data_IF_707342427587
#
_entry.id   IF_707342427587
#
_cell.length_a   1.000
_cell.length_b   1.000
_cell.length_c   1.000
_cell.angle_alpha   90.00
_cell.angle_beta   90.00
_cell.angle_gamma   90.00
#
_symmetry.space_group_name_H-M   'P 1'
#
loop_
_entity.id
_entity.type
_entity.pdbx_description
1 polymer ?
#
# COMPACT_ATOMS: atom_id res chain seq x y z
N UNK A 1 4.74 -14.06 10.48
CA UNK A 1 4.51 -13.26 9.06
C UNK A 1 3.86 -11.85 9.93
N UNK A 2 4.17 -10.59 9.06
CA UNK A 2 3.57 -9.33 9.45
C UNK A 2 2.83 -8.83 8.01
N UNK A 3 1.64 -7.58 8.00
CA UNK A 3 1.28 -7.16 6.93
C UNK A 3 0.96 -6.01 6.99
N UNK A 4 1.72 -4.70 6.61
CA UNK A 4 1.56 -3.92 6.37
C UNK A 4 0.45 -3.26 5.15
N UNK A 5 -0.72 -3.05 5.61
CA UNK A 5 -1.48 -2.85 4.65
C UNK A 5 -2.10 -0.94 4.72
N UNK A 6 -2.01 -0.93 3.40
CA UNK A 6 -2.57 0.86 3.14
C UNK A 6 -3.53 0.34 2.23
N UNK A 7 -4.71 1.23 2.84
CA UNK A 7 -6.09 1.55 2.14
C UNK A 7 -6.09 3.00 1.60
N UNK A 8 -6.46 2.78 0.49
CA UNK A 8 -6.47 4.52 -0.39
C UNK A 8 -7.59 4.65 -0.64
N UNK A 9 -8.92 5.87 -0.88
CA UNK A 9 -9.78 6.14 -1.00
C UNK A 9 -9.35 7.08 -2.08
N UNK A 10 -9.39 7.00 -3.63
CA UNK A 10 -9.49 7.90 -4.45
C UNK A 10 -10.28 8.41 -5.56
N UNK A 11 -10.07 9.81 -5.54
CA UNK A 11 -11.50 10.29 -5.87
C UNK A 11 -11.71 9.41 -7.96
N UNK A 12 -12.79 9.41 -8.29
CA UNK A 12 -13.11 8.36 -9.31
C UNK A 12 -12.12 8.70 -10.44
N UNK A 13 -12.29 10.27 -10.87
CA UNK A 13 -11.39 10.89 -11.92
C UNK A 13 -9.66 10.55 -11.91
N UNK A 14 -9.50 10.18 -10.70
CA UNK A 14 -8.11 9.63 -10.23
C UNK A 14 -7.88 8.04 -10.70
N UNK A 15 -8.34 7.53 -10.27
CA UNK A 15 -8.26 6.22 -9.77
C UNK A 15 -7.69 5.56 -11.00
N UNK A 16 -7.56 5.80 -12.21
CA UNK A 16 -6.89 5.09 -13.31
C UNK A 16 -5.50 5.25 -13.37
N UNK A 17 -5.11 6.97 -13.04
CA UNK A 17 -3.99 7.72 -13.06
C UNK A 17 -3.08 6.51 -12.09
N UNK A 18 -3.62 6.70 -10.46
CA UNK A 18 -3.52 6.45 -9.54
C UNK A 18 -2.76 4.59 -9.48
N UNK A 19 -3.65 3.90 -10.00
CA UNK A 19 -3.60 2.59 -10.32
C UNK A 19 -2.20 2.34 -11.36
N UNK A 20 -2.44 3.01 -11.90
CA UNK A 20 -1.15 2.85 -13.41
C UNK A 20 0.21 3.18 -12.27
N UNK A 21 -0.06 3.95 -11.77
CA UNK A 21 1.36 5.01 -10.97
C UNK A 21 2.07 3.28 -9.87
N UNK A 22 1.13 3.02 -9.20
CA UNK A 22 0.96 1.71 -8.16
C UNK A 22 1.37 0.89 -9.24
N UNK A 23 1.34 0.11 -9.79
CA UNK A 23 1.14 -0.72 -10.73
C UNK A 23 2.94 -1.10 -11.37
N UNK A 24 2.93 0.04 -12.35
CA UNK A 24 3.88 0.45 -12.77
C UNK A 24 5.55 1.07 -11.96
N UNK A 25 5.31 1.50 -10.82
CA UNK A 25 6.68 2.32 -10.14
C UNK A 25 6.28 2.27 -8.50
N UNK A 26 5.17 2.65 -8.37
CA UNK A 26 5.54 2.70 -6.78
C UNK A 26 5.54 1.25 -5.86
N UNK A 27 4.79 0.27 -6.30
CA UNK A 27 4.55 -1.22 -5.51
C UNK A 27 6.18 -1.49 -5.63
N UNK A 28 7.08 -1.72 -6.99
CA UNK A 28 8.42 -1.96 -7.64
C UNK A 28 9.26 -1.50 -6.35
N UNK A 29 8.96 -0.21 -6.20
CA UNK A 29 10.04 0.81 -5.85
C UNK A 29 9.72 0.30 -4.36
N UNK A 30 8.86 -0.19 -3.77
CA UNK A 30 9.03 -0.87 -1.70
C UNK A 30 9.24 -1.72 -2.33
N UNK A 31 8.91 -2.34 -2.74
CA UNK A 31 9.69 -3.96 -2.99
C UNK A 31 11.22 -3.76 -3.19
N UNK A 32 12.01 -2.99 -3.61
CA UNK A 32 12.94 -2.64 -3.79
C UNK A 32 13.72 -2.29 -2.97
N UNK A 33 13.26 -1.75 -1.89
CA UNK A 33 13.95 -1.88 -0.33
C UNK A 33 14.66 -2.51 0.50
N UNK A 34 14.13 -4.43 -0.29
CA UNK A 34 14.28 -5.58 0.67
C UNK A 34 13.40 -5.58 1.78
N UNK A 35 12.52 -4.67 2.07
CA UNK A 35 11.71 -4.22 3.40
C UNK A 35 10.64 -5.15 3.34
N UNK A 36 10.09 -5.42 2.14
CA UNK A 36 8.86 -6.82 1.99
C UNK A 36 9.14 -7.95 1.09
N UNK A 37 8.71 -9.09 1.47
CA UNK A 37 8.69 -9.94 0.24
C UNK A 37 7.91 -10.66 0.03
N UNK A 38 6.55 -9.92 -0.20
CA UNK A 38 5.50 -9.74 -1.18
C UNK A 38 4.81 -8.28 -1.01
N UNK A 39 3.98 -8.06 -2.00
CA UNK A 39 3.19 -7.30 -2.28
C UNK A 39 1.49 -8.09 -2.82
N UNK A 40 0.75 -7.34 -2.28
CA UNK A 40 -0.76 -7.14 -2.99
C UNK A 40 -1.79 -5.93 -3.35
N UNK A 41 -2.25 -5.92 -4.25
CA UNK A 41 -2.76 -4.51 -4.47
C UNK A 41 -4.52 -5.45 -4.93
N UNK A 42 -4.93 -5.06 -4.46
CA UNK A 42 -6.33 -5.31 -4.34
C UNK A 42 -7.27 -3.93 -4.42
N UNK A 43 -7.94 -4.28 -5.88
CA UNK A 43 -9.36 -3.12 -6.05
C UNK A 43 -10.57 -3.32 -5.09
N UNK A 44 -10.80 -2.90 -4.59
CA UNK A 44 -12.40 -2.88 -3.41
C UNK A 44 -13.44 -2.75 -4.36
N UNK A 45 -14.23 -3.82 -4.77
CA UNK A 45 -15.41 -3.71 -5.41
C UNK A 45 -16.89 -2.84 -4.77
N UNK A 46 -17.03 -1.68 -4.96
CA UNK A 46 -17.90 -1.34 -4.47
C UNK A 46 -19.11 -0.38 -5.22
N UNK A 47 -20.09 0.16 -4.96
CA UNK A 47 -21.43 0.97 -5.55
C UNK A 47 -20.89 2.37 -6.00
N UNK A 48 -20.21 2.37 -5.18
CA UNK A 48 -19.43 3.99 -4.52
C UNK A 48 -19.00 4.72 -6.17
N UNK A 49 -19.86 6.08 -7.14
CA UNK A 49 -19.44 6.46 -7.88
C UNK A 49 -18.34 7.90 -7.79
N UNK A 50 -18.81 8.42 -6.69
CA UNK A 50 -17.67 9.03 -5.98
C UNK A 50 -16.33 8.70 -6.11
N UNK A 51 -15.46 7.90 -5.61
CA UNK A 51 -14.46 7.30 -5.00
C UNK A 51 -14.41 5.92 -5.59
N UNK A 52 -12.96 5.41 -6.20
CA UNK A 52 -12.43 4.09 -5.87
C UNK A 52 -11.66 3.76 -4.55
N UNK A 53 -11.95 2.58 -4.05
CA UNK A 53 -11.06 2.19 -3.11
C UNK A 53 -9.72 1.01 -3.55
N UNK A 54 -8.76 0.66 -2.92
CA UNK A 54 -8.05 0.10 -2.75
C UNK A 54 -6.91 -0.68 -1.45
N UNK A 55 -6.09 -1.49 -1.99
CA UNK A 55 -5.73 -1.85 -0.76
C UNK A 55 -4.14 -2.94 -0.96
N UNK A 56 -2.93 -1.88 -0.75
CA UNK A 56 -1.68 -2.40 -0.82
C UNK A 56 -1.15 -3.21 0.29
N UNK A 57 -0.79 -4.08 0.30
CA UNK A 57 -0.34 -5.45 1.29
C UNK A 57 0.78 -5.71 0.47
N UNK A 58 2.16 -5.55 2.22
CA UNK A 58 3.25 -5.53 1.98
C UNK A 58 3.58 -6.55 3.48
N UNK A 59 4.33 -7.76 2.52
CA UNK A 59 4.37 -8.87 3.54
C UNK A 59 5.52 -9.11 4.03
N UNK A 60 5.77 -8.97 5.49
CA UNK A 60 7.42 -8.69 5.79
C UNK A 60 7.64 -9.55 7.31
N UNK A 61 9.02 -9.87 7.44
CA UNK A 61 9.25 -11.47 8.38
C UNK A 61 9.53 -10.41 10.00
N UNK A 62 9.86 -9.67 10.44
CA UNK A 62 10.12 -8.85 11.66
C UNK A 62 9.48 -7.42 11.53
N UNK A 63 9.56 -6.52 13.06
CA UNK A 63 8.83 -5.50 13.16
C UNK A 63 10.06 -4.62 13.11
N UNK A 64 11.06 -5.20 12.88
CA UNK A 64 12.95 -4.55 12.96
C UNK A 64 12.96 -3.92 11.44
N UNK A 65 12.51 -5.24 10.63
CA UNK A 65 12.69 -4.64 8.86
C UNK A 65 11.67 -3.58 8.58
N UNK A 66 10.79 -3.83 9.52
CA UNK A 66 9.70 -2.61 8.60
C UNK A 66 9.81 -1.60 9.72
N UNK A 67 10.44 -1.31 10.68
CA UNK A 67 11.07 0.01 11.44
C UNK A 67 11.78 0.92 10.26
N UNK A 68 12.96 0.14 9.95
CA UNK A 68 13.91 0.31 8.97
C UNK A 68 13.03 0.68 7.75
N UNK A 69 12.44 0.23 7.33
CA UNK A 69 11.51 1.03 6.30
C UNK A 69 10.63 2.39 6.37
N UNK A 70 10.31 2.22 7.65
CA UNK A 70 9.50 3.77 7.95
C UNK A 70 10.31 4.55 8.22
N UNK A 71 11.42 4.51 8.81
CA UNK A 71 12.95 5.25 8.68
C UNK A 71 13.46 5.65 7.99
N UNK A 72 13.57 4.96 6.70
CA UNK A 72 14.96 4.94 5.63
C UNK A 72 14.08 4.82 4.29
N UNK A 73 13.11 3.93 3.74
CA UNK A 73 12.27 4.42 2.91
C UNK A 73 11.18 5.19 2.73
N UNK A 74 10.27 5.10 3.40
CA UNK A 74 9.23 5.45 3.69
C UNK A 74 8.75 7.06 3.48
N UNK A 75 9.43 7.92 4.17
CA UNK A 75 9.79 9.32 3.93
C UNK A 75 9.55 9.99 2.18
N UNK A 76 10.64 9.15 1.81
CA UNK A 76 10.31 9.61 0.02
C UNK A 76 9.70 9.12 -0.19
N UNK A 77 9.66 7.81 -0.56
CA UNK A 77 8.16 7.12 -0.98
C UNK A 77 6.58 7.56 -0.76
N UNK A 78 6.57 8.39 0.51
CA UNK A 78 5.49 9.36 0.70
C UNK A 78 5.01 10.59 0.18
N UNK A 79 6.29 11.09 -0.08
CA UNK A 79 6.62 12.09 -0.46
C UNK A 79 6.35 12.39 -2.03
N UNK A 80 6.95 11.28 -2.57
CA UNK A 80 6.70 11.50 -4.24
C UNK A 80 4.83 10.73 -4.44
N UNK A 81 4.51 10.09 -3.76
CA UNK A 81 2.90 10.07 -3.91
C UNK A 81 1.96 10.99 -3.51
N UNK A 82 2.32 11.62 -2.18
CA UNK A 82 1.82 13.50 -2.20
C UNK A 82 1.97 14.62 -3.35
N UNK A 83 3.03 13.95 -4.20
CA UNK A 83 3.53 15.24 -5.03
C UNK A 83 2.10 14.85 -6.18
N UNK A 84 2.08 13.38 -6.49
CA UNK A 84 1.38 13.40 -7.64
C UNK A 84 0.06 13.57 -7.36
N UNK A 85 -0.40 12.67 -6.04
CA UNK A 85 -1.68 12.72 -5.69
C UNK A 85 -2.78 13.56 -4.35
N UNK A 86 -1.66 14.08 -3.57
CA UNK A 86 -1.93 15.17 -2.46
C UNK A 86 -2.88 15.19 -2.46
N UNK A 87 -4.24 15.72 -2.31
CA UNK A 87 -5.80 16.28 -1.55
C UNK A 87 -6.75 14.81 -2.17
N UNK A 88 -6.21 14.38 -3.29
CA UNK A 88 -7.55 13.81 -4.30
C UNK A 88 -7.14 12.13 -3.34
N UNK A 89 -6.12 11.69 -2.85
CA UNK A 89 -7.00 10.57 -2.11
C UNK A 89 -6.40 10.71 -0.40
N UNK A 90 -7.30 10.01 0.15
CA UNK A 90 -7.28 9.69 1.52
C UNK A 90 -6.44 7.98 2.07
N UNK A 91 -5.50 7.83 2.98
CA UNK A 91 -4.47 6.92 3.10
C UNK A 91 -5.04 6.65 4.75
N UNK A 92 -5.59 5.12 4.52
CA UNK A 92 -4.95 4.82 6.22
C UNK A 92 -4.07 3.83 5.96
N UNK A 93 -3.35 3.42 7.16
CA UNK A 93 -1.92 2.73 7.45
C UNK A 93 -2.79 2.00 8.74
N UNK A 94 -2.35 0.23 8.53
CA UNK A 94 -2.13 -0.73 9.24
C UNK A 94 -1.37 -1.28 9.58
N UNK A 95 -0.59 -2.05 10.69
CA UNK A 95 -0.14 -3.32 10.36
C UNK A 95 -0.59 -4.24 11.38
N UNK A 96 -0.37 -5.68 10.81
CA UNK A 96 -1.42 -6.46 11.45
C UNK A 96 0.06 -7.68 11.44
N UNK A 97 -0.36 -9.00 12.70
CA UNK A 97 0.19 -9.95 12.64
C UNK A 97 -0.68 -11.26 12.19
N UNK A 98 -0.11 -11.99 11.06
CA UNK A 98 -1.07 -13.03 10.40
C UNK A 98 -0.24 -14.28 11.80
N UNK A 99 -2.01 -15.08 11.92
CA UNK A 99 -1.54 -16.37 12.71
C UNK A 99 -3.01 -16.60 11.82
N UNK A 100 -2.12 -17.95 11.19
CA UNK A 100 -2.92 -19.19 10.36
C UNK A 100 -3.86 -20.20 11.12
N UNK A 101 -4.37 -20.90 10.87
CA UNK A 101 -5.42 -21.86 11.27
C UNK A 101 -6.03 -22.50 10.18
N UNK A 102 -5.68 -23.81 10.70
CA UNK A 102 -5.71 -25.07 9.38
C UNK A 102 -6.85 -25.97 9.89
N UNK A 103 -8.19 -26.29 9.46
CA UNK A 103 -8.62 -27.54 9.76
C UNK A 103 -8.16 -28.43 8.81
N UNK A 104 -7.94 -29.41 9.78
CA UNK A 104 -7.15 -30.97 8.47
C UNK A 104 -8.19 -31.41 7.37
#
# INVERSE_FOLDING_TARGET
MFVFTVRVEVEKAHAEQWYDYMTSKHIKDVLETDCFAKAELEKIISDNEETSHFASRYYFASMDTYNRYLKEFAPQLRTEHNELFGDKVKAERTVSEIKEYRLI
#
